data_IF_254854496774
#
_entry.id   IF_254854496774
#
_cell.length_a   1.000
_cell.length_b   1.000
_cell.length_c   1.000
_cell.angle_alpha   90.00
_cell.angle_beta   90.00
_cell.angle_gamma   90.00
#
_symmetry.space_group_name_H-M   'P 1'
#
loop_
_entity.id
_entity.type
_entity.pdbx_description
1 polymer ?
#
# COMPACT_ATOMS: atom_id res chain seq x y z
N UNK A 1 20.27 -12.64 -9.68
CA UNK A 1 19.19 -12.43 -10.87
C UNK A 1 18.37 -13.66 -10.21
N UNK A 2 16.71 -13.39 -10.61
CA UNK A 2 15.69 -14.66 -10.09
C UNK A 2 15.97 -16.10 -11.34
N UNK A 3 16.20 -17.16 -10.28
CA UNK A 3 16.72 -18.57 -11.12
C UNK A 3 15.55 -19.02 -11.84
N UNK A 4 14.28 -18.13 -11.68
CA UNK A 4 12.63 -18.66 -12.17
C UNK A 4 13.12 -17.98 -13.50
N UNK A 5 12.92 -16.72 -13.38
CA UNK A 5 12.72 -15.61 -14.56
C UNK A 5 13.83 -15.56 -15.34
N UNK A 6 14.86 -15.16 -14.93
CA UNK A 6 16.07 -15.06 -15.46
C UNK A 6 16.20 -13.51 -15.15
N UNK A 7 15.25 -12.88 -14.89
CA UNK A 7 15.07 -11.42 -14.57
C UNK A 7 15.62 -10.68 -13.13
N UNK A 8 16.53 -9.62 -13.78
CA UNK A 8 17.07 -8.79 -12.53
C UNK A 8 16.73 -8.05 -11.80
N UNK A 9 16.99 -7.64 -10.57
CA UNK A 9 16.89 -6.42 -9.94
C UNK A 9 16.44 -5.20 -10.92
N UNK A 10 15.34 -4.41 -11.27
CA UNK A 10 15.48 -3.16 -11.26
C UNK A 10 15.84 -2.05 -10.71
N UNK A 11 16.63 -1.07 -10.83
CA UNK A 11 16.98 0.52 -9.91
C UNK A 11 16.12 1.08 -9.51
N UNK A 12 15.59 1.68 -8.33
CA UNK A 12 14.45 1.91 -7.48
C UNK A 12 13.77 2.88 -8.72
N UNK A 13 14.97 3.61 -9.49
CA UNK A 13 14.41 4.93 -10.38
C UNK A 13 13.75 4.60 -11.72
N UNK A 14 13.74 3.23 -12.41
CA UNK A 14 13.49 2.46 -13.05
C UNK A 14 12.20 2.12 -12.80
N UNK A 15 12.28 1.33 -11.61
CA UNK A 15 10.98 0.56 -11.69
C UNK A 15 10.00 1.71 -11.11
N UNK A 16 10.18 3.03 -10.79
CA UNK A 16 8.83 4.45 -10.51
C UNK A 16 9.00 4.22 -11.64
N UNK A 17 9.56 4.75 -12.86
CA UNK A 17 9.61 5.32 -14.37
C UNK A 17 8.12 4.19 -14.77
N UNK A 18 8.59 3.20 -14.62
CA UNK A 18 7.59 1.90 -15.21
C UNK A 18 6.42 1.60 -14.96
N UNK A 19 6.25 2.50 -12.67
CA UNK A 19 5.33 1.64 -12.26
C UNK A 19 4.11 2.45 -12.42
N UNK A 20 4.74 4.13 -12.60
CA UNK A 20 4.16 5.19 -12.95
C UNK A 20 3.69 5.46 -14.44
N UNK A 21 3.91 4.76 -15.48
CA UNK A 21 3.67 4.75 -16.79
C UNK A 21 2.79 3.67 -16.68
N UNK A 22 2.54 2.53 -16.44
CA UNK A 22 2.01 1.29 -16.44
C UNK A 22 0.64 1.61 -15.87
N UNK A 23 0.74 2.23 -14.69
CA UNK A 23 -0.37 2.42 -14.16
C UNK A 23 -1.43 4.09 -14.17
N UNK A 24 -0.79 4.87 -15.26
CA UNK A 24 -1.64 5.99 -15.67
C UNK A 24 -3.26 5.72 -16.09
N UNK A 25 -3.58 4.28 -17.18
CA UNK A 25 -4.56 4.28 -17.41
C UNK A 25 -5.40 3.87 -16.31
N UNK A 26 -5.28 3.53 -15.01
CA UNK A 26 -5.77 2.97 -13.72
C UNK A 26 -6.15 3.90 -13.09
N UNK A 27 -4.82 5.28 -12.99
CA UNK A 27 -5.18 6.59 -12.32
C UNK A 27 -6.08 7.04 -13.07
N UNK A 28 -6.30 6.74 -14.44
CA UNK A 28 -7.33 8.24 -15.22
C UNK A 28 -8.19 7.16 -16.15
N UNK A 29 -9.01 6.41 -15.45
CA UNK A 29 -9.82 5.54 -15.90
C UNK A 29 -11.17 6.26 -17.11
N UNK A 30 -11.26 7.54 -17.44
CA UNK A 30 -12.12 8.27 -18.15
C UNK A 30 -11.45 9.06 -19.77
N UNK A 31 -9.89 8.53 -19.97
CA UNK A 31 -9.26 9.23 -20.45
C UNK A 31 -8.76 7.96 -21.51
N UNK A 32 -9.31 7.97 -22.85
CA UNK A 32 -9.32 6.68 -24.00
C UNK A 32 -8.47 7.55 -24.61
N UNK A 33 -7.75 8.83 -24.72
CA UNK A 33 -6.85 9.27 -25.99
C UNK A 33 -5.40 8.83 -25.57
N UNK A 34 -4.86 8.23 -26.24
CA UNK A 34 -3.28 8.24 -25.52
C UNK A 34 -2.39 8.90 -25.36
N UNK A 35 -2.49 9.89 -26.49
CA UNK A 35 -1.99 11.60 -26.24
C UNK A 35 -1.93 12.46 -24.89
N UNK A 36 -3.12 12.62 -24.40
CA UNK A 36 -3.29 13.30 -23.01
C UNK A 36 -3.21 12.41 -22.33
N UNK A 37 -3.05 10.48 -22.03
CA UNK A 37 -2.89 10.14 -21.05
C UNK A 37 -1.57 9.92 -20.82
N UNK A 38 -0.09 10.32 -21.75
CA UNK A 38 0.93 10.34 -21.50
C UNK A 38 1.14 11.89 -21.33
N UNK A 39 0.60 12.59 -21.01
CA UNK A 39 0.79 13.90 -20.47
C UNK A 39 0.19 13.79 -18.61
N UNK A 40 -0.51 12.65 -18.55
CA UNK A 40 -0.83 12.59 -16.65
C UNK A 40 0.47 11.47 -16.39
N UNK A 41 0.31 12.18 -15.36
CA UNK A 41 1.11 11.43 -14.52
C UNK A 41 -0.03 10.18 -13.90
N UNK A 42 0.88 8.43 -13.35
CA UNK A 42 -0.17 7.68 -12.79
C UNK A 42 0.62 7.43 -11.45
N UNK A 43 0.64 6.12 -11.05
CA UNK A 43 0.38 6.52 -9.58
C UNK A 43 2.07 5.87 -9.01
N UNK A 44 2.28 6.21 -8.00
CA UNK A 44 3.62 6.51 -7.50
C UNK A 44 3.70 5.24 -6.48
N UNK A 45 5.58 4.83 -6.62
CA UNK A 45 5.84 3.90 -5.58
C UNK A 45 5.85 3.86 -4.29
N UNK A 46 5.29 5.67 -3.69
CA UNK A 46 5.44 6.13 -2.70
C UNK A 46 3.62 5.82 -2.13
N UNK A 47 3.17 6.38 -3.03
CA UNK A 47 1.67 6.08 -2.67
C UNK A 47 1.29 4.54 -2.74
N UNK A 48 2.04 3.60 -3.50
CA UNK A 48 1.68 2.16 -3.46
C UNK A 48 2.10 1.31 -2.18
N UNK A 49 3.25 1.77 -1.69
CA UNK A 49 4.05 1.65 -0.60
C UNK A 49 3.41 2.34 0.81
N UNK A 50 2.27 3.58 0.54
CA UNK A 50 1.56 3.71 1.91
C UNK A 50 0.07 3.14 1.77
N UNK A 51 -0.50 2.88 0.43
CA UNK A 51 -1.17 2.12 0.75
C UNK A 51 -1.14 0.33 1.43
N UNK A 52 -0.39 -0.02 0.85
CA UNK A 52 0.40 -1.40 1.30
C UNK A 52 0.31 -1.65 2.73
N UNK A 53 0.71 -0.32 3.67
CA UNK A 53 1.00 -0.52 4.86
C UNK A 53 -0.22 0.02 5.77
N UNK A 54 -1.08 1.19 5.09
CA UNK A 54 -2.47 1.35 5.77
C UNK A 54 -2.90 0.01 5.54
N UNK A 55 -3.36 -0.92 4.60
CA UNK A 55 -4.01 -2.01 4.28
C UNK A 55 -3.89 -2.64 5.75
N UNK A 56 -2.13 -3.34 5.37
CA UNK A 56 -1.69 -4.20 6.34
C UNK A 56 -2.29 -3.39 7.94
N UNK A 57 -2.13 -2.54 8.46
CA UNK A 57 -2.78 -1.58 9.48
C UNK A 57 -4.25 -2.66 9.94
N UNK A 58 -4.98 -1.76 8.84
CA UNK A 58 -6.46 -2.59 8.59
C UNK A 58 -6.61 -3.66 9.06
N UNK A 59 -5.87 -4.73 8.19
CA UNK A 59 -5.94 -6.02 8.34
C UNK A 59 -5.72 -6.50 10.21
N UNK A 60 -5.24 -5.75 10.95
CA UNK A 60 -4.61 -5.67 12.29
C UNK A 60 -3.08 -5.90 12.00
N UNK A 61 -2.35 -6.14 11.26
CA UNK A 61 -1.07 -6.65 11.65
C UNK A 61 -0.18 -5.66 12.44
N UNK A 62 0.74 -5.77 13.76
CA UNK A 62 1.14 -5.01 14.63
C UNK A 62 1.76 -4.47 14.04
N UNK A 63 2.24 -3.23 14.73
CA UNK A 63 3.23 -2.72 14.99
C UNK A 63 4.71 -3.28 14.57
N UNK A 64 5.38 -3.63 15.18
CA UNK A 64 6.79 -4.17 15.05
C UNK A 64 6.44 -4.78 13.89
N UNK A 65 5.76 -5.73 13.35
CA UNK A 65 5.89 -5.89 12.19
C UNK A 65 6.15 -4.92 11.23
N UNK A 66 4.61 -4.31 11.32
CA UNK A 66 4.77 -2.82 10.33
C UNK A 66 6.30 -2.12 10.21
N UNK A 67 7.00 -1.94 11.33
CA UNK A 67 8.51 -1.55 11.29
C UNK A 67 9.20 -1.97 10.68
N UNK A 68 9.13 -3.35 10.85
CA UNK A 68 9.90 -4.50 9.94
C UNK A 68 10.08 -4.21 8.97
N UNK A 69 8.57 -4.33 8.49
CA UNK A 69 8.78 -5.18 7.13
C UNK A 69 8.78 -3.41 5.77
N UNK A 70 8.32 -2.05 6.42
CA UNK A 70 8.69 -0.64 5.69
C UNK A 70 10.38 -0.58 6.46
N UNK A 71 11.06 -0.81 7.21
CA UNK A 71 12.31 -0.18 7.77
C UNK A 71 12.52 0.90 8.47
N UNK A 72 11.04 0.99 9.35
CA UNK A 72 10.81 2.52 10.21
C UNK A 72 11.45 2.31 11.06
N UNK A 73 12.02 3.43 11.69
CA UNK A 73 13.19 3.23 12.84
C UNK A 73 12.43 3.52 14.44
N UNK A 74 10.93 4.08 13.87
CA UNK A 74 10.16 4.63 15.04
C UNK A 74 8.85 4.45 14.88
N UNK A 75 8.28 4.25 15.58
CA UNK A 75 6.44 4.62 14.88
C UNK A 75 6.34 5.92 14.80
N UNK A 76 6.76 7.03 15.26
CA UNK A 76 6.16 8.23 15.02
C UNK A 76 6.72 8.25 13.07
N UNK A 77 8.01 7.86 12.53
CA UNK A 77 7.95 7.57 11.14
C UNK A 77 7.08 6.72 10.19
N UNK A 78 6.83 5.92 11.13
CA UNK A 78 5.24 4.87 10.83
C UNK A 78 4.07 5.39 10.50
N UNK A 79 4.07 6.77 10.99
CA UNK A 79 2.37 6.82 11.45
C UNK A 79 2.06 8.18 10.23
N UNK A 80 2.87 8.34 9.48
CA UNK A 80 2.70 8.59 8.22
C UNK A 80 2.54 7.85 7.21
N UNK A 81 2.63 6.64 7.26
CA UNK A 81 2.14 5.67 6.14
C UNK A 81 0.92 4.99 6.34
N UNK A 82 1.20 4.35 7.68
CA UNK A 82 -0.25 3.58 8.59
C UNK A 82 -1.26 4.05 9.11
N UNK A 83 -1.95 4.17 8.36
CA UNK A 83 -3.31 5.69 8.87
C UNK A 83 -4.65 4.70 8.78
N UNK A 84 -4.87 3.53 9.75
CA UNK A 84 -6.33 2.81 9.49
C UNK A 84 -7.55 3.73 9.39
N UNK A 85 -8.48 3.55 8.62
CA UNK A 85 -9.57 4.31 8.57
C UNK A 85 -10.55 4.05 10.03
N UNK A 86 -11.68 5.45 10.59
CA UNK A 86 -12.23 5.19 11.80
C UNK A 86 -13.11 3.47 11.57
N UNK A 87 -13.91 2.68 10.68
CA UNK A 87 -14.76 1.80 10.59
C UNK A 87 -13.76 0.57 10.65
N UNK A 88 -12.64 0.50 9.97
CA UNK A 88 -11.22 -0.49 10.25
C UNK A 88 -10.98 -0.60 11.55
N UNK A 89 -10.79 0.11 12.31
CA UNK A 89 -10.50 0.80 13.59
C UNK A 89 -11.70 -0.34 14.31
N UNK A 90 -12.91 0.49 13.93
CA UNK A 90 -13.96 -0.31 14.79
C UNK A 90 -14.04 -1.48 14.91
N UNK A 91 -14.19 -1.70 13.66
CA UNK A 91 -14.56 -3.64 12.96
C UNK A 91 -13.41 -4.05 13.79
N UNK A 92 -12.04 -3.85 13.99
CA UNK A 92 -11.04 -4.51 14.82
C UNK A 92 -11.38 -4.56 15.91
N UNK A 93 -11.68 -3.45 16.90
CA UNK A 93 -12.31 -3.59 18.25
C UNK A 93 -13.44 -4.70 18.27
N UNK A 94 -14.44 -4.75 17.57
CA UNK A 94 -16.13 -5.08 17.68
C UNK A 94 -15.39 -7.14 16.99
N UNK A 95 -14.29 -7.08 16.61
CA UNK A 95 -14.20 -8.21 16.67
C UNK A 95 -13.19 -8.86 17.77
N UNK A 96 -13.14 -8.28 18.34
CA UNK A 96 -12.20 -8.87 19.57
C UNK A 96 -12.96 -8.30 21.08
N UNK A 97 -14.03 -8.11 20.95
CA UNK A 97 -15.36 -7.97 22.11
C UNK A 97 -15.69 -8.87 22.59
N UNK A 98 -15.05 -9.64 23.86
CA UNK A 98 -15.48 -10.40 24.90
C UNK A 98 -17.03 -10.80 24.92
N UNK A 99 -17.74 -9.48 24.96
CA UNK A 99 -19.36 -10.20 25.42
C UNK A 99 -19.64 -10.56 24.22
N UNK A 100 -19.21 -9.65 22.98
CA UNK A 100 -19.55 -10.57 21.49
C UNK A 100 -19.79 -12.46 21.37
N UNK A 101 -18.77 -12.84 22.09
CA UNK A 101 -18.59 -14.13 22.22
C UNK A 101 -19.57 -15.04 23.39
N UNK A 102 -20.50 -14.07 23.90
CA UNK A 102 -21.04 -14.62 25.40
C UNK A 102 -22.95 -14.96 24.64
N UNK A 103 -22.80 -14.71 23.05
CA UNK A 103 -24.24 -14.37 22.54
C UNK A 103 -24.51 -15.54 21.58
N UNK A 104 -23.33 -16.79 21.32
CA UNK A 104 -23.52 -17.71 20.27
C UNK A 104 -23.61 -18.86 21.22
#
# INVERSE_FOLDING_TARGET
MCKVTGRGRLSHRRAAELFEALTRPLAHPGIVDEAELELRGGWTLHQLRRSALTHGAEDGTNTPTLLARSRHASVRSLERYARPGVDAVADHVASRDPAARRKR
#
